data_IF_015099788452
#
_entry.id   IF_015099788452
#
_cell.length_a   1.000
_cell.length_b   1.000
_cell.length_c   1.000
_cell.angle_alpha   90.00
_cell.angle_beta   90.00
_cell.angle_gamma   90.00
#
_symmetry.space_group_name_H-M   'P 1'
#
loop_
_entity.id
_entity.type
_entity.pdbx_description
1 polymer ?
#
# COMPACT_ATOMS: atom_id res chain seq x y z
N UNK A 1 -9.46 6.60 10.12
CA UNK A 1 -10.19 7.49 9.55
C UNK A 1 -11.00 7.49 10.64
N UNK A 2 -11.22 7.53 11.66
CA UNK A 2 -11.74 7.98 12.83
C UNK A 2 -10.89 9.21 13.10
N UNK A 3 -9.17 9.31 13.43
CA UNK A 3 -8.82 9.76 13.89
C UNK A 3 -8.19 11.26 13.27
N UNK A 4 -8.31 11.09 11.65
CA UNK A 4 -8.11 12.00 10.92
C UNK A 4 -9.47 13.02 11.10
N UNK A 5 -11.11 12.41 10.96
CA UNK A 5 -11.72 13.07 10.85
C UNK A 5 -12.39 13.55 12.28
N UNK A 6 -11.75 13.26 13.07
CA UNK A 6 -11.46 13.66 14.23
C UNK A 6 -10.68 15.32 14.83
N UNK A 7 -9.28 14.71 13.78
CA UNK A 7 -8.37 16.09 14.03
C UNK A 7 -8.76 17.23 12.83
N UNK A 8 -9.53 16.94 12.08
CA UNK A 8 -10.18 18.09 10.47
C UNK A 8 -11.06 18.70 12.05
N UNK A 9 -12.19 17.72 12.40
CA UNK A 9 -12.95 18.82 13.62
C UNK A 9 -12.62 19.09 14.66
N UNK A 10 -11.73 18.47 15.60
CA UNK A 10 -11.15 19.69 16.19
C UNK A 10 -10.13 21.40 15.54
N UNK A 11 -9.67 20.70 14.86
CA UNK A 11 -8.77 22.33 13.67
C UNK A 11 -10.24 22.71 13.70
N UNK A 12 -10.69 22.30 12.87
CA UNK A 12 -11.80 23.35 12.05
C UNK A 12 -12.64 24.47 13.43
N UNK A 13 -13.08 23.92 14.41
CA UNK A 13 -13.69 23.90 15.39
C UNK A 13 -13.28 25.26 16.39
N UNK A 14 -11.75 24.59 16.34
CA UNK A 14 -10.79 25.69 17.13
C UNK A 14 -10.23 26.83 16.07
N UNK A 15 -9.89 26.82 14.80
CA UNK A 15 -9.87 28.00 14.32
C UNK A 15 -11.21 28.93 14.29
N UNK A 16 -12.22 28.48 13.90
CA UNK A 16 -13.75 29.27 13.85
C UNK A 16 -13.66 29.66 15.40
N UNK A 17 -13.76 28.94 16.65
CA UNK A 17 -13.57 29.87 18.07
C UNK A 17 -12.66 30.81 17.71
N UNK A 18 -11.46 30.89 17.36
CA UNK A 18 -10.56 31.89 17.49
C UNK A 18 -11.07 32.87 16.90
N UNK A 19 -10.88 32.77 15.40
CA UNK A 19 -11.85 33.11 14.75
C UNK A 19 -13.34 34.22 15.14
N UNK A 20 -13.88 33.62 15.88
CA UNK A 20 -14.74 34.17 15.94
C UNK A 20 -14.64 35.05 17.37
N UNK A 21 -13.98 34.84 18.60
CA UNK A 21 -13.61 35.92 19.25
C UNK A 21 -12.53 37.21 18.87
N UNK A 22 -11.69 36.83 17.92
CA UNK A 22 -11.22 38.21 17.09
C UNK A 22 -11.75 39.16 16.60
N UNK A 23 -12.97 38.31 15.72
CA UNK A 23 -13.63 38.81 14.98
C UNK A 23 -15.15 40.12 15.66
N UNK A 24 -15.21 39.20 17.00
CA UNK A 24 -16.13 39.97 17.91
C UNK A 24 -15.88 40.95 18.46
N UNK A 25 -14.65 40.98 18.99
CA UNK A 25 -13.56 41.81 19.61
C UNK A 25 -13.07 43.08 18.60
N UNK A 26 -12.59 42.78 17.59
CA UNK A 26 -12.81 43.74 16.56
C UNK A 26 -13.69 44.80 15.92
N UNK A 27 -14.86 43.87 15.91
CA UNK A 27 -16.29 44.57 15.70
C UNK A 27 -16.43 45.32 16.60
N UNK A 28 -16.28 44.81 18.19
CA UNK A 28 -17.16 45.87 19.17
C UNK A 28 -15.76 46.99 19.33
N UNK A 29 -14.96 46.56 18.77
CA UNK A 29 -14.03 48.06 19.14
C UNK A 29 -14.14 48.88 18.33
N UNK A 30 -14.17 48.61 16.80
CA UNK A 30 -14.81 49.67 16.35
C UNK A 30 -16.08 50.22 16.06
N UNK A 31 -17.05 50.00 16.94
CA UNK A 31 -18.56 50.34 17.19
C UNK A 31 -18.05 51.61 18.03
N UNK A 32 -17.07 51.05 19.43
CA UNK A 32 -16.85 51.67 19.96
C UNK A 32 -15.80 53.24 20.02
N UNK A 33 -15.28 53.17 19.06
CA UNK A 33 -14.64 54.43 18.28
C UNK A 33 -15.58 55.20 17.38
N UNK A 34 -16.15 54.42 16.64
CA UNK A 34 -17.41 55.36 16.21
C UNK A 34 -18.37 56.53 16.88
N UNK A 35 -19.10 55.57 18.15
CA UNK A 35 -19.24 56.71 19.30
C UNK A 35 -18.62 56.88 19.91
N UNK A 36 -16.73 56.99 20.30
CA UNK A 36 -16.10 57.99 20.77
C UNK A 36 -16.16 59.54 19.54
N UNK A 37 -15.97 59.01 18.46
CA UNK A 37 -15.94 60.15 16.98
C UNK A 37 -17.38 60.45 17.08
N UNK A 38 -18.32 60.16 17.49
CA UNK A 38 -19.62 60.90 17.75
C UNK A 38 -19.32 61.79 19.28
N UNK A 39 -19.29 61.36 19.99
CA UNK A 39 -19.11 61.85 21.20
C UNK A 39 -17.66 63.36 21.01
N UNK A 40 -16.83 63.34 20.17
CA UNK A 40 -16.09 64.31 19.93
C UNK A 40 -16.76 65.62 19.38
N UNK A 41 -17.45 64.95 18.00
CA UNK A 41 -18.37 66.31 17.79
C UNK A 41 -19.08 66.67 18.55
N UNK A 42 -19.60 66.11 19.46
CA UNK A 42 -21.03 66.83 20.80
C UNK A 42 -20.10 67.11 21.66
N UNK A 43 -18.70 67.13 21.83
CA UNK A 43 -17.88 67.82 22.70
C UNK A 43 -17.22 69.13 22.10
N UNK A 44 -16.91 69.05 20.84
CA UNK A 44 -16.67 70.07 20.35
C UNK A 44 -17.70 71.32 19.55
N UNK A 45 -18.99 70.94 20.28
CA UNK A 45 -20.49 71.54 19.98
C UNK A 45 -20.52 72.64 21.51
N UNK A 46 -20.23 71.18 22.14
CA UNK A 46 -20.49 71.94 23.38
C UNK A 46 -19.67 72.62 24.24
N UNK A 47 -18.04 72.69 23.40
CA UNK A 47 -17.42 73.57 23.79
C UNK A 47 -17.42 75.21 23.15
N UNK A 48 -17.85 75.30 22.10
CA UNK A 48 -17.85 76.17 20.73
C UNK A 48 -19.20 77.39 21.46
N UNK A 49 -20.00 76.93 22.57
CA UNK A 49 -21.38 77.48 23.02
C UNK A 49 -20.60 78.64 23.96
N UNK A 50 -20.71 79.99 23.03
CA UNK A 50 -20.25 81.07 23.80
C UNK A 50 -21.47 81.87 25.23
N UNK A 51 -21.04 82.51 26.30
CA UNK A 51 -21.33 83.21 27.21
C UNK A 51 -22.49 83.35 27.46
N UNK A 52 -23.63 82.37 28.16
CA UNK A 52 -24.57 82.18 28.19
C UNK A 52 -24.75 80.65 28.96
N UNK A 53 -26.10 80.19 30.09
CA UNK A 53 -25.88 78.57 30.50
C UNK A 53 -26.35 77.88 29.38
N UNK A 54 -25.08 76.88 29.30
CA UNK A 54 -25.50 75.61 28.12
C UNK A 54 -27.20 75.44 28.56
N UNK A 55 -27.69 75.60 29.56
CA UNK A 55 -29.36 75.56 29.53
C UNK A 55 -29.65 76.42 28.92
N UNK A 56 -29.76 77.32 29.05
CA UNK A 56 -30.43 78.22 28.14
C UNK A 56 -30.24 78.23 26.44
N UNK A 57 -29.33 77.65 26.15
CA UNK A 57 -28.72 77.64 24.88
C UNK A 57 -29.77 76.23 24.28
N UNK A 58 -29.96 75.54 25.43
CA UNK A 58 -30.27 74.43 24.85
C UNK A 58 -31.56 74.60 24.86
N UNK A 59 -32.40 75.17 26.09
CA UNK A 59 -33.55 75.45 26.01
C UNK A 59 -34.22 76.61 25.08
N UNK A 60 -32.97 77.20 23.77
CA UNK A 60 -33.69 78.41 22.78
C UNK A 60 -34.24 77.07 21.71
N UNK A 61 -35.38 77.28 21.34
CA UNK A 61 -35.63 76.71 20.49
C UNK A 61 -35.71 76.88 19.20
N UNK A 62 -34.74 77.92 18.42
CA UNK A 62 -34.70 78.51 17.22
C UNK A 62 -33.09 78.22 16.71
N UNK A 63 -32.46 77.74 18.13
CA UNK A 63 -30.77 77.78 17.99
C UNK A 63 -30.25 76.33 16.74
N UNK A 64 -29.41 77.05 16.09
CA UNK A 64 -29.44 75.99 14.96
C UNK A 64 -28.39 75.08 15.21
N UNK A 65 -27.71 75.46 16.49
CA UNK A 65 -26.34 74.50 17.24
C UNK A 65 -27.89 73.31 18.27
N UNK A 66 -28.74 73.44 18.58
CA UNK A 66 -29.63 72.81 19.22
C UNK A 66 -30.14 71.90 18.17
N UNK A 67 -30.16 72.52 17.05
CA UNK A 67 -31.14 71.30 16.11
C UNK A 67 -29.82 70.40 15.57
N UNK A 68 -28.76 71.18 15.41
CA UNK A 68 -27.77 70.01 14.75
C UNK A 68 -27.51 69.27 16.35
N UNK A 69 -27.54 69.35 17.37
CA UNK A 69 -26.95 68.39 19.19
C UNK A 69 -28.18 67.43 18.80
N UNK A 70 -29.55 67.83 18.61
CA UNK A 70 -30.62 66.82 18.59
C UNK A 70 -30.61 66.20 17.53
N UNK A 71 -30.28 66.13 16.58
CA UNK A 71 -29.89 65.49 15.07
C UNK A 71 -28.98 64.82 15.19
N UNK A 72 -27.80 64.61 16.01
CA UNK A 72 -26.42 63.45 16.43
C UNK A 72 -26.97 62.94 17.22
N UNK A 73 -27.54 63.21 17.91
CA UNK A 73 -28.17 62.60 19.52
C UNK A 73 -29.75 61.85 18.93
N UNK A 74 -30.01 62.00 18.06
CA UNK A 74 -31.49 61.25 17.33
C UNK A 74 -31.00 60.48 16.58
N UNK A 75 -29.58 60.68 15.64
CA UNK A 75 -28.92 59.37 15.14
C UNK A 75 -28.36 58.12 16.08
N UNK A 76 -27.55 58.77 16.79
CA UNK A 76 -26.80 57.54 17.64
C UNK A 76 -28.15 56.90 18.34
N UNK A 77 -28.66 57.84 18.63
CA UNK A 77 -30.28 56.83 19.83
C UNK A 77 -30.84 56.23 18.98
N UNK A 78 -30.88 56.08 17.11
CA UNK A 78 -31.63 55.21 16.57
C UNK A 78 -30.51 54.08 16.26
N UNK A 79 -29.38 54.34 16.08
CA UNK A 79 -28.49 53.13 15.72
C UNK A 79 -27.95 52.54 16.70
N UNK A 80 -27.98 52.84 17.74
CA UNK A 80 -27.27 52.58 19.23
C UNK A 80 -27.89 52.15 20.32
N UNK A 81 -29.47 53.07 20.17
CA UNK A 81 -30.08 53.35 21.46
C UNK A 81 -29.53 54.08 22.61
N UNK A 82 -28.44 54.36 22.37
CA UNK A 82 -27.72 55.32 23.29
C UNK A 82 -28.33 56.55 23.71
N UNK A 83 -27.62 56.44 25.39
CA UNK A 83 -28.19 57.60 25.99
C UNK A 83 -26.80 58.59 26.29
N UNK A 84 -27.16 60.08 25.60
CA UNK A 84 -26.07 61.17 25.99
C UNK A 84 -26.26 62.22 27.10
N UNK A 85 -25.25 62.28 27.98
CA UNK A 85 -24.93 63.08 29.20
C UNK A 85 -24.01 64.32 29.02
N UNK A 86 -24.31 65.63 28.81
CA UNK A 86 -22.84 66.30 28.84
C UNK A 86 -23.04 66.95 30.40
N UNK A 87 -22.17 66.66 31.12
CA UNK A 87 -21.78 66.96 32.67
C UNK A 87 -20.73 68.09 32.45
N UNK A 88 -20.59 68.94 33.26
CA UNK A 88 -19.36 69.87 33.76
C UNK A 88 -18.71 69.39 35.14
N UNK A 89 -17.41 70.38 35.15
CA UNK A 89 -16.68 70.06 35.86
C UNK A 89 -16.77 69.36 37.32
N UNK A 90 -18.03 69.81 37.88
CA UNK A 90 -18.78 69.21 39.25
C UNK A 90 -19.26 67.68 39.06
N UNK A 91 -19.78 67.69 37.90
CA UNK A 91 -20.53 66.30 37.45
C UNK A 91 -21.92 66.19 37.41
N UNK A 92 -22.15 67.82 37.71
CA UNK A 92 -23.65 67.82 37.09
C UNK A 92 -24.12 67.53 35.80
N UNK A 93 -25.07 67.41 35.50
CA UNK A 93 -25.59 66.94 34.11
C UNK A 93 -25.91 68.54 33.80
N UNK A 94 -25.31 68.47 32.54
CA UNK A 94 -25.89 69.81 31.90
C UNK A 94 -27.00 69.66 31.21
N UNK A 95 -27.27 68.76 30.17
CA UNK A 95 -28.08 68.33 29.44
C UNK A 95 -28.17 66.98 29.14
N UNK A 96 -29.69 66.34 29.68
CA UNK A 96 -29.93 65.89 29.22
C UNK A 96 -31.06 65.62 27.65
N UNK A 97 -29.93 65.63 26.67
CA UNK A 97 -30.27 65.26 25.12
C UNK A 97 -31.34 63.81 25.24
N UNK A 98 -32.42 64.14 26.29
CA UNK A 98 -33.37 63.33 26.35
C UNK A 98 -33.87 63.06 24.72
N UNK A 99 -33.21 62.36 23.89
CA UNK A 99 -33.58 62.05 22.68
C UNK A 99 -35.12 61.15 23.15
N UNK A 100 -36.17 61.25 22.82
CA UNK A 100 -37.52 61.79 23.39
C UNK A 100 -37.99 59.97 23.72
N UNK A 101 -37.30 59.03 23.71
CA UNK A 101 -37.22 57.54 23.52
C UNK A 101 -36.74 56.87 24.62
N UNK A 102 -35.94 57.10 25.82
CA UNK A 102 -35.43 56.57 26.77
C UNK A 102 -36.30 55.55 27.54
N UNK A 103 -37.18 54.94 27.67
CA UNK A 103 -38.48 54.88 28.33
C UNK A 103 -38.23 53.95 29.72
N UNK A 104 -36.62 53.74 29.50
CA UNK A 104 -35.62 53.40 30.88
C UNK A 104 -35.23 53.96 31.98
N UNK A 105 -35.69 54.63 33.41
CA UNK A 105 -35.30 55.30 34.05
C UNK A 105 -33.78 54.89 34.86
N UNK A 106 -33.77 53.85 34.83
CA UNK A 106 -32.94 52.89 35.79
C UNK A 106 -31.46 53.68 34.73
N UNK A 107 -32.02 53.34 33.51
CA UNK A 107 -30.74 53.38 32.90
C UNK A 107 -29.88 54.53 32.87
N UNK A 108 -30.90 55.54 32.81
CA UNK A 108 -30.12 57.20 32.99
C UNK A 108 -29.63 57.62 35.04
N UNK A 109 -30.32 56.97 35.75
CA UNK A 109 -30.02 56.76 37.17
C UNK A 109 -28.31 55.92 37.03
N UNK A 110 -27.94 54.99 36.68
CA UNK A 110 -26.62 54.69 36.71
C UNK A 110 -25.54 55.28 36.18
N UNK A 111 -25.98 56.78 35.30
CA UNK A 111 -24.89 57.64 35.19
C UNK A 111 -24.47 58.38 36.79
N UNK A 112 -25.07 58.44 37.61
CA UNK A 112 -24.78 58.81 38.91
C UNK A 112 -24.25 57.72 39.76
N UNK A 113 -23.56 56.77 38.91
CA UNK A 113 -22.84 56.06 40.07
C UNK A 113 -20.95 56.38 39.99
N UNK A 114 -20.55 55.74 41.50
CA UNK A 114 -19.19 55.80 41.46
C UNK A 114 -18.31 55.64 40.41
N UNK A 115 -18.49 54.86 39.39
CA UNK A 115 -17.84 53.88 38.21
C UNK A 115 -18.12 55.54 36.88
N UNK A 116 -18.86 55.97 36.98
CA UNK A 116 -18.94 57.73 36.46
C UNK A 116 -18.12 58.52 37.53
N UNK A 117 -18.19 58.47 38.69
CA UNK A 117 -17.17 59.79 38.77
C UNK A 117 -15.84 59.74 38.95
N UNK A 118 -15.12 57.99 39.21
CA UNK A 118 -13.73 57.77 38.50
C UNK A 118 -13.40 57.95 37.41
N UNK A 119 -14.55 57.30 35.63
CA UNK A 119 -14.33 58.17 34.84
C UNK A 119 -14.11 59.49 34.39
N UNK A 120 -15.10 60.08 35.30
CA UNK A 120 -15.11 61.78 35.03
C UNK A 120 -13.23 61.91 35.40
N UNK A 121 -12.90 61.67 36.24
CA UNK A 121 -11.49 62.37 36.83
C UNK A 121 -10.41 61.67 35.34
N UNK A 122 -11.07 60.82 35.04
CA UNK A 122 -10.00 60.66 33.70
C UNK A 122 -9.91 61.06 32.91
N UNK A 123 -10.99 61.61 32.68
CA UNK A 123 -11.33 62.65 31.48
C UNK A 123 -11.55 64.31 31.49
N UNK A 124 -11.32 64.88 32.97
CA UNK A 124 -10.62 66.07 33.23
C UNK A 124 -9.31 66.23 33.29
N UNK A 125 -8.79 64.89 32.93
CA UNK A 125 -7.45 64.84 32.86
C UNK A 125 -6.77 64.90 31.07
N UNK A 126 -7.80 64.72 30.89
CA UNK A 126 -7.83 64.85 28.97
C UNK A 126 -7.90 63.52 28.42
N UNK A 127 -8.27 62.32 29.41
CA UNK A 127 -8.50 61.33 28.38
C UNK A 127 -9.59 60.82 28.17
N UNK A 128 -9.69 60.16 27.34
CA UNK A 128 -10.78 59.08 26.46
C UNK A 128 -11.21 58.32 27.46
N UNK A 129 -12.70 58.01 27.90
CA UNK A 129 -12.71 56.68 28.15
C UNK A 129 -13.46 55.66 27.51
N UNK A 130 -13.63 54.09 27.57
CA UNK A 130 -14.14 53.68 27.34
C UNK A 130 -14.16 51.95 28.33
N UNK A 131 -15.86 52.03 28.93
CA UNK A 131 -15.89 51.27 29.52
C UNK A 131 -16.85 50.74 29.42
N UNK A 132 -16.74 49.02 30.42
CA UNK A 132 -17.98 48.40 29.85
C UNK A 132 -18.22 47.79 31.49
N UNK A 133 -19.48 48.35 31.73
CA UNK A 133 -20.35 48.44 32.95
C UNK A 133 -21.12 47.15 32.85
N UNK A 134 -21.01 45.61 34.06
CA UNK A 134 -21.98 44.93 34.27
C UNK A 134 -22.98 45.01 35.63
N UNK A 135 -22.80 45.95 36.06
CA UNK A 135 -23.91 46.78 36.66
C UNK A 135 -25.01 47.26 36.17
N UNK A 136 -26.36 46.72 36.80
CA UNK A 136 -27.62 46.55 36.60
C UNK A 136 -28.29 45.41 35.61
N UNK A 137 -29.45 45.67 35.09
CA UNK A 137 -30.31 44.41 34.36
C UNK A 137 -29.68 43.66 33.30
N UNK A 138 -28.99 44.68 32.52
CA UNK A 138 -28.12 44.45 31.45
C UNK A 138 -26.91 45.30 31.20
N UNK A 139 -25.21 44.36 30.69
CA UNK A 139 -24.41 45.10 30.50
C UNK A 139 -24.23 46.46 29.68
N UNK A 140 -23.32 47.33 29.60
CA UNK A 140 -23.38 48.33 29.25
C UNK A 140 -22.29 48.78 28.57
N UNK A 141 -21.82 49.54 27.40
CA UNK A 141 -20.71 50.01 27.21
C UNK A 141 -20.97 51.55 28.06
N UNK A 142 -20.50 52.50 27.96
CA UNK A 142 -20.24 53.91 28.30
C UNK A 142 -18.55 54.41 27.68
N UNK A 143 -18.89 55.07 27.37
CA UNK A 143 -17.61 55.93 26.27
C UNK A 143 -17.39 57.85 27.13
N UNK A 144 -16.43 58.03 27.04
CA UNK A 144 -16.22 59.45 27.68
C UNK A 144 -15.31 60.42 27.03
N UNK A 145 -15.64 61.81 26.58
CA UNK A 145 -14.60 62.30 26.67
C UNK A 145 -14.70 63.69 26.65
N UNK A 146 -13.52 64.63 26.43
CA UNK A 146 -13.18 66.00 27.09
C UNK A 146 -14.06 66.72 26.40
N UNK A 147 -14.84 67.64 26.68
CA UNK A 147 -14.93 69.41 26.23
C UNK A 147 -14.25 70.04 26.71
N UNK A 148 -13.47 70.82 25.85
CA UNK A 148 -12.81 72.03 26.17
C UNK A 148 -13.21 73.31 26.09
N UNK A 149 -13.23 74.20 26.94
CA UNK A 149 -13.39 75.85 26.54
C UNK A 149 -12.82 76.56 27.04
N UNK A 150 -12.36 77.52 26.72
CA UNK A 150 -11.45 78.33 26.95
C UNK A 150 -10.29 78.01 26.91
N UNK A 151 -9.41 76.63 26.07
CA UNK A 151 -8.20 75.99 26.28
C UNK A 151 -8.26 75.21 27.45
N UNK A 152 -9.43 74.89 28.22
CA UNK A 152 -8.74 74.46 29.87
C UNK A 152 -10.09 73.09 29.27
N UNK A 153 -9.80 72.18 29.71
CA UNK A 153 -11.30 71.05 29.87
C UNK A 153 -12.60 71.64 30.98
N UNK A 154 -13.48 71.67 30.27
CA UNK A 154 -14.60 72.45 31.31
C UNK A 154 -15.50 71.17 31.45
N UNK A 155 -15.75 69.81 30.90
CA UNK A 155 -16.44 68.69 31.53
C UNK A 155 -16.79 67.93 30.11
N UNK A 156 -17.22 66.81 30.69
CA UNK A 156 -17.43 65.69 29.88
C UNK A 156 -18.56 65.22 29.01
N UNK A 157 -18.62 64.86 27.92
CA UNK A 157 -19.60 64.12 27.50
C UNK A 157 -19.19 62.65 27.17
N UNK A 158 -20.58 62.14 27.80
CA UNK A 158 -20.80 60.65 27.88
C UNK A 158 -21.76 60.23 26.90
N UNK A 159 -21.17 58.94 26.48
CA UNK A 159 -22.30 58.19 25.71
C UNK A 159 -22.64 56.73 26.05
N UNK A 160 -23.44 56.71 26.33
CA UNK A 160 -23.60 55.14 27.10
C UNK A 160 -24.83 54.39 26.17
N UNK A 161 -24.62 52.96 26.10
CA UNK A 161 -26.10 51.92 25.32
C UNK A 161 -25.29 50.86 25.79
N UNK A 162 -26.75 50.12 25.35
CA UNK A 162 -26.64 48.88 26.09
C UNK A 162 -26.00 47.98 24.93
N UNK A 163 -25.02 46.84 25.73
CA UNK A 163 -24.34 45.73 25.18
C UNK A 163 -25.02 44.94 24.12
N UNK A 164 -26.06 44.43 24.15
CA UNK A 164 -27.07 43.78 23.19
C UNK A 164 -27.01 44.57 21.81
N UNK A 165 -27.31 45.84 21.93
CA UNK A 165 -27.65 46.66 20.39
C UNK A 165 -26.03 47.00 20.15
N UNK A 166 -24.82 46.78 20.90
CA UNK A 166 -23.28 46.81 19.77
C UNK A 166 -23.15 45.43 19.58
N UNK A 167 -23.96 44.47 20.23
CA UNK A 167 -23.45 42.70 19.72
C UNK A 167 -24.88 42.24 18.81
N UNK A 168 -26.01 42.62 18.35
CA UNK A 168 -27.10 42.49 18.10
C UNK A 168 -26.74 41.96 16.41
N UNK A 169 -26.24 42.86 15.59
CA UNK A 169 -25.45 42.54 14.13
C UNK A 169 -24.73 41.60 14.63
N UNK A 170 -23.69 41.08 14.97
CA UNK A 170 -22.92 40.01 15.50
C UNK A 170 -23.72 38.62 14.97
N UNK A 171 -24.56 38.38 15.86
CA UNK A 171 -25.06 37.37 15.36
C UNK A 171 -25.85 36.78 14.34
N UNK A 172 -26.01 37.84 13.52
CA UNK A 172 -26.71 37.07 12.15
C UNK A 172 -25.49 36.42 11.66
N UNK A 173 -24.37 37.60 11.17
CA UNK A 173 -23.24 37.38 10.82
C UNK A 173 -22.49 36.07 10.93
N UNK A 174 -22.63 35.55 12.27
CA UNK A 174 -22.07 34.59 13.53
C UNK A 174 -22.90 33.61 12.59
N UNK A 175 -23.88 33.26 12.62
CA UNK A 175 -25.35 32.40 11.99
C UNK A 175 -25.01 31.98 10.74
N UNK A 176 -25.02 32.74 10.14
CA UNK A 176 -24.51 32.27 8.49
C UNK A 176 -22.93 31.95 8.48
N UNK A 177 -21.94 32.48 9.12
CA UNK A 177 -20.21 31.69 9.05
C UNK A 177 -20.67 30.79 9.52
N UNK A 178 -21.76 29.81 10.16
CA UNK A 178 -21.68 28.82 11.21
C UNK A 178 -22.15 27.77 10.46
N UNK A 179 -23.12 28.42 9.68
CA UNK A 179 -24.20 27.60 8.42
C UNK A 179 -23.10 27.57 7.81
N UNK A 180 -22.13 28.12 7.44
CA UNK A 180 -21.08 27.65 5.81
C UNK A 180 -19.78 26.74 6.42
N UNK A 181 -20.14 27.13 7.30
CA UNK A 181 -18.20 26.10 8.41
C UNK A 181 -18.96 24.34 8.28
N UNK A 182 -20.39 24.81 8.54
CA UNK A 182 -20.71 23.25 9.25
C UNK A 182 -21.25 22.54 7.30
N UNK A 183 -21.63 23.31 6.38
CA UNK A 183 -21.50 22.87 4.75
C UNK A 183 -20.26 22.33 3.97
N UNK A 184 -19.48 23.39 4.47
CA UNK A 184 -17.41 23.01 3.92
C UNK A 184 -17.34 21.39 4.95
N UNK A 185 -17.63 21.76 6.37
CA UNK A 185 -16.93 20.24 7.08
C UNK A 185 -18.37 18.85 6.50
N UNK A 186 -19.03 19.22 6.38
CA UNK A 186 -20.05 17.90 5.68
C UNK A 186 -19.43 17.39 4.29
N UNK A 187 -19.20 18.72 3.81
CA UNK A 187 -18.96 17.79 2.19
C UNK A 187 -17.62 17.58 2.52
N UNK A 188 -16.37 18.45 3.14
CA UNK A 188 -14.89 17.58 3.37
C UNK A 188 -15.30 16.35 3.83
N UNK A 189 -16.02 16.03 4.55
CA UNK A 189 -16.10 14.56 5.33
C UNK A 189 -16.68 13.20 4.20
N UNK A 190 -17.66 13.95 3.49
CA UNK A 190 -18.35 12.82 2.19
C UNK A 190 -16.51 12.80 1.10
N UNK A 191 -16.32 13.90 0.69
CA UNK A 191 -15.01 13.66 0.23
C UNK A 191 -13.99 12.64 0.09
N UNK A 192 -13.83 13.09 1.72
CA UNK A 192 -12.20 12.06 2.38
C UNK A 192 -12.75 10.60 2.75
N UNK A 193 -14.44 10.42 2.68
CA UNK A 193 -15.15 9.34 3.23
C UNK A 193 -15.14 8.40 1.85
N UNK A 194 -15.02 9.14 0.70
CA UNK A 194 -15.27 8.56 -0.91
C UNK A 194 -13.88 8.27 -1.20
N UNK A 195 -13.09 9.17 -0.87
CA UNK A 195 -11.38 8.59 -1.39
C UNK A 195 -11.21 7.62 -0.47
N UNK A 196 -11.30 7.54 0.77
CA UNK A 196 -10.59 6.49 1.67
C UNK A 196 -11.26 5.11 1.35
N UNK A 197 -12.75 5.39 1.07
CA UNK A 197 -13.12 3.83 0.77
C UNK A 197 -12.68 3.28 -0.85
N UNK A 198 -12.27 4.42 -1.88
CA UNK A 198 -11.98 4.29 -2.62
C UNK A 198 -10.17 3.00 -2.79
N UNK A 199 -9.58 3.85 -1.72
CA UNK A 199 -8.44 3.40 -1.27
C UNK A 199 -8.64 2.14 -0.74
N UNK A 200 -9.09 1.43 0.07
CA UNK A 200 -9.07 0.16 1.02
C UNK A 200 -9.80 -0.56 0.34
N UNK A 201 -10.74 -0.85 -0.69
CA UNK A 201 -11.58 -1.69 -1.41
C UNK A 201 -10.53 -2.53 -2.26
N UNK A 202 -9.48 -2.29 -2.94
CA UNK A 202 -8.90 -3.17 -3.53
C UNK A 202 -7.75 -4.01 -2.32
N UNK A 203 -7.54 -3.45 -1.30
CA UNK A 203 -6.75 -3.91 -0.08
C UNK A 203 -7.05 -5.08 0.52
N UNK A 204 -8.70 -4.55 0.58
CA UNK A 204 -10.03 -5.54 1.20
C UNK A 204 -9.33 -6.61 -0.09
N UNK A 205 -9.84 -6.14 -0.99
CA UNK A 205 -9.79 -7.84 -2.13
C UNK A 205 -8.77 -8.26 -2.11
N UNK A 206 -7.05 -8.22 -2.07
CA UNK A 206 -6.09 -8.70 -1.98
C UNK A 206 -6.24 -9.47 -0.73
N UNK A 207 -6.49 -9.11 0.68
CA UNK A 207 -6.55 -9.67 1.80
C UNK A 207 -7.53 -11.31 1.29
N UNK A 208 -8.52 -11.00 1.32
CA UNK A 208 -9.60 -11.84 0.76
C UNK A 208 -8.69 -13.19 -0.15
N UNK A 209 -8.01 -12.66 -1.31
CA UNK A 209 -7.53 -13.72 -2.37
C UNK A 209 -6.61 -14.33 -1.79
N UNK A 210 -5.38 -13.72 -1.30
CA UNK A 210 -4.77 -13.92 -0.29
C UNK A 210 -5.23 -15.26 1.31
N UNK A 211 -6.24 -14.82 1.65
CA UNK A 211 -7.14 -16.04 2.14
C UNK A 211 -7.25 -17.13 1.40
N UNK A 212 -8.04 -16.88 0.37
CA UNK A 212 -8.20 -18.43 -0.54
C UNK A 212 -7.08 -19.29 -1.50
N UNK A 213 -5.79 -18.33 -1.13
CA UNK A 213 -4.57 -18.88 -1.82
C UNK A 213 -4.22 -19.89 -0.74
N UNK A 214 -4.28 -19.22 0.62
CA UNK A 214 -3.98 -19.99 1.78
C UNK A 214 -4.79 -21.42 2.22
N UNK A 215 -6.32 -21.68 1.50
CA UNK A 215 -7.11 -22.00 1.44
C UNK A 215 -6.83 -23.13 -0.12
N UNK A 216 -5.70 -23.09 -1.05
CA UNK A 216 -5.53 -23.70 -1.74
C UNK A 216 -6.11 -23.26 -3.19
N UNK A 217 -6.61 -21.94 -3.26
CA UNK A 217 -7.70 -22.09 -4.14
C UNK A 217 -6.32 -21.02 -5.11
N UNK A 218 -5.39 -21.63 -5.86
CA UNK A 218 -4.70 -20.61 -6.87
C UNK A 218 -5.44 -20.03 -7.97
N UNK A 219 -6.48 -20.35 -8.43
CA UNK A 219 -6.91 -19.55 -9.46
C UNK A 219 -7.46 -17.98 -9.33
N UNK A 220 -7.52 -17.24 -8.45
CA UNK A 220 -8.02 -15.82 -8.06
C UNK A 220 -6.85 -15.38 -8.31
N UNK A 221 -7.68 -14.19 -9.00
CA UNK A 221 -6.55 -12.85 -9.59
C UNK A 221 -7.12 -11.44 -8.53
N UNK A 222 -6.60 -10.58 -8.71
CA UNK A 222 -6.89 -9.44 -8.46
C UNK A 222 -6.89 -8.37 -9.35
N UNK A 223 -7.79 -7.69 -9.64
CA UNK A 223 -7.78 -6.77 -11.00
C UNK A 223 -6.10 -5.75 -10.80
N UNK A 224 -5.50 -5.82 -12.14
CA UNK A 224 -4.42 -5.20 -12.07
C UNK A 224 -4.84 -3.87 -12.32
N UNK A 225 -5.82 -3.13 -12.34
CA UNK A 225 -6.09 -1.74 -12.95
C UNK A 225 -6.75 -0.85 -12.39
N UNK A 226 -6.92 -1.70 -11.03
CA UNK A 226 -7.78 -1.33 -9.89
C UNK A 226 -6.98 -0.33 -8.94
N UNK A 227 -7.53 0.71 -8.51
CA UNK A 227 -6.45 1.94 -7.45
C UNK A 227 -5.41 2.88 -8.34
N UNK A 228 -4.34 3.42 -7.17
CA UNK A 228 -3.10 3.83 -7.87
C UNK A 228 -2.59 2.96 -8.41
N UNK A 229 -1.16 4.01 -8.52
CA UNK A 229 0.10 3.53 -9.30
C UNK A 229 0.23 1.85 -8.36
N UNK A 230 0.71 2.56 -6.94
CA UNK A 230 1.26 1.80 -5.56
C UNK A 230 0.43 0.34 -5.36
N UNK A 231 -1.05 0.28 -5.85
CA UNK A 231 -2.12 -0.81 -5.93
C UNK A 231 -1.78 -1.81 -6.87
N UNK A 232 -1.61 -1.40 -8.11
CA UNK A 232 -1.48 -1.51 -9.12
C UNK A 232 -0.37 -2.68 -9.03
N UNK A 233 0.84 -2.24 -8.67
CA UNK A 233 2.29 -2.30 -8.48
C UNK A 233 1.80 -3.66 -7.83
N UNK A 234 1.49 -3.40 -6.57
CA UNK A 234 1.13 -4.84 -5.45
C UNK A 234 0.19 -5.80 -6.34
N UNK A 235 -0.76 -5.74 -6.86
CA UNK A 235 -1.72 -6.36 -7.98
C UNK A 235 -1.18 -7.53 -8.73
N UNK A 236 -0.04 -6.56 -9.17
CA UNK A 236 0.39 -7.34 -10.49
C UNK A 236 1.53 -7.89 -9.68
N UNK A 237 2.17 -7.73 -8.36
CA UNK A 237 2.91 -8.67 -7.75
C UNK A 237 2.21 -9.84 -7.43
N UNK A 238 1.60 -9.48 -6.82
CA UNK A 238 0.50 -10.46 -6.24
C UNK A 238 0.13 -11.92 -7.32
N UNK A 239 -0.21 -10.99 -8.26
CA UNK A 239 -0.61 -12.09 -9.65
C UNK A 239 0.28 -12.89 -9.91
N UNK A 240 1.39 -12.26 -9.91
CA UNK A 240 2.70 -13.10 -10.43
C UNK A 240 3.53 -14.35 -9.76
N UNK A 241 3.28 -14.19 -8.12
CA UNK A 241 3.23 -14.66 -6.71
C UNK A 241 2.23 -16.01 -7.20
N UNK A 242 1.16 -15.65 -7.21
CA UNK A 242 0.18 -16.33 -7.60
C UNK A 242 0.01 -17.68 -8.64
N UNK A 243 0.70 -17.29 -9.89
CA UNK A 243 1.07 -17.92 -10.90
C UNK A 243 1.87 -18.75 -10.65
N UNK A 244 3.05 -18.43 -10.25
CA UNK A 244 4.28 -19.50 -9.34
C UNK A 244 3.71 -20.61 -8.73
N UNK A 245 2.56 -20.23 -7.80
CA UNK A 245 2.41 -20.88 -6.79
C UNK A 245 1.31 -21.92 -7.71
N UNK A 246 0.39 -21.85 -8.72
CA UNK A 246 -0.58 -22.24 -9.22
C UNK A 246 0.24 -23.57 -10.00
N UNK A 247 1.55 -22.94 -10.84
CA UNK A 247 2.42 -23.68 -11.36
C UNK A 247 3.17 -25.29 -10.12
N UNK A 248 3.71 -24.68 -9.48
CA UNK A 248 3.94 -25.15 -8.42
C UNK A 248 3.56 -26.35 -8.54
N UNK A 249 2.15 -26.26 -7.81
CA UNK A 249 1.28 -26.96 -7.07
C UNK A 249 0.19 -27.99 -7.93
N UNK A 250 0.32 -27.23 -9.47
CA UNK A 250 -0.31 -28.26 -10.43
C UNK A 250 0.93 -28.95 -10.83
N UNK A 251 2.74 -28.87 -10.88
CA UNK A 251 3.28 -29.57 -11.29
C UNK A 251 3.62 -30.82 -10.06
N UNK A 252 3.29 -30.63 -8.79
CA UNK A 252 3.15 -31.46 -7.43
C UNK A 252 1.73 -32.34 -7.45
N UNK A 253 0.91 -32.04 -7.74
CA UNK A 253 -0.63 -32.91 -8.41
C UNK A 253 -0.06 -33.55 -9.48
N UNK A 254 0.81 -33.29 -10.51
CA UNK A 254 1.23 -34.45 -12.01
C UNK A 254 2.10 -35.20 -11.25
N UNK A 255 2.86 -34.50 -10.30
CA UNK A 255 3.98 -35.53 -10.12
C UNK A 255 3.38 -37.03 -9.50
N UNK A 256 2.35 -36.85 -8.11
CA UNK A 256 1.87 -37.89 -7.31
C UNK A 256 1.14 -37.92 -8.41
N UNK A 257 0.22 -37.68 -9.26
CA UNK A 257 -0.81 -38.80 -10.09
C UNK A 257 0.09 -39.89 -11.51
N UNK A 258 0.91 -39.04 -11.58
CA UNK A 258 2.23 -39.76 -12.84
C UNK A 258 3.23 -40.78 -11.72
N UNK A 259 3.70 -40.82 -10.71
CA UNK A 259 3.92 -42.02 -9.67
C UNK A 259 3.34 -43.04 -9.11
N UNK A 260 1.84 -42.57 -9.28
CA UNK A 260 1.09 -43.22 -8.11
C UNK A 260 0.33 -44.65 -10.11
N UNK A 261 0.66 -43.94 -11.13
CA UNK A 261 0.32 -44.58 -11.93
C UNK A 261 1.58 -45.62 -12.47
N UNK A 262 3.03 -45.25 -12.42
CA UNK A 262 3.93 -45.60 -12.75
C UNK A 262 4.69 -46.44 -11.52
N UNK A 263 4.25 -46.79 -10.21
CA UNK A 263 4.04 -47.81 -9.35
C UNK A 263 3.12 -48.97 -9.57
N UNK A 264 1.61 -48.34 -10.05
CA UNK A 264 0.67 -49.43 -10.35
C UNK A 264 0.71 -50.04 -11.19
N UNK A 265 1.02 -50.06 -12.44
CA UNK A 265 1.78 -50.89 -13.82
C UNK A 265 2.25 -52.61 -13.27
N UNK A 266 3.10 -52.15 -12.49
CA UNK A 266 4.34 -53.31 -12.21
C UNK A 266 4.24 -53.86 -10.96
N UNK A 267 3.22 -53.48 -10.25
CA UNK A 267 2.64 -54.06 -9.39
C UNK A 267 1.29 -55.07 -9.32
N UNK A 268 0.47 -54.44 -10.41
CA UNK A 268 -0.23 -55.27 -11.30
C UNK A 268 0.01 -56.21 -11.56
N UNK A 269 1.47 -56.37 -12.63
CA UNK A 269 1.94 -57.34 -13.34
C UNK A 269 2.38 -58.58 -12.68
N UNK A 270 3.16 -57.76 -11.39
CA UNK A 270 3.52 -58.91 -10.69
C UNK A 270 2.47 -59.90 -10.04
N UNK A 271 1.47 -59.02 -9.37
CA UNK A 271 0.40 -59.51 -8.75
C UNK A 271 -0.15 -60.79 -9.77
N UNK A 272 -0.52 -60.26 -11.13
CA UNK A 272 -1.38 -60.86 -11.87
C UNK A 272 -0.49 -62.30 -12.41
N UNK A 273 0.84 -62.30 -12.37
CA UNK A 273 1.75 -63.57 -12.79
C UNK A 273 2.07 -63.99 -11.69
N UNK A 274 1.85 -64.12 -10.56
CA UNK A 274 1.63 -64.68 -9.52
C UNK A 274 0.64 -65.36 -9.23
N UNK A 275 -0.24 -64.39 -8.91
CA UNK A 275 -1.59 -65.37 -9.32
C UNK A 275 -1.89 -66.03 -10.31
N UNK A 276 -1.90 -65.86 -11.32
CA UNK A 276 -1.96 -66.81 -12.40
C UNK A 276 -1.09 -68.37 -12.34
N UNK A 277 -0.17 -67.95 -11.82
CA UNK A 277 1.12 -69.17 -11.30
C UNK A 277 0.36 -70.32 -10.20
N UNK A 278 -0.24 -69.19 -9.20
CA UNK A 278 -0.65 -69.85 -7.73
C UNK A 278 -1.87 -70.66 -8.10
N UNK A 279 -3.01 -70.07 -9.34
CA UNK A 279 -4.17 -70.69 -9.50
C UNK A 279 -4.18 -71.73 -10.81
N UNK A 280 -3.13 -71.79 -11.55
CA UNK A 280 -2.65 -73.20 -12.24
C UNK A 280 -3.29 -72.76 -13.53
N UNK A 281 -3.18 -71.36 -13.79
CA UNK A 281 -3.72 -70.85 -14.83
C UNK A 281 -2.52 -70.84 -15.71
N UNK A 282 -1.18 -70.63 -15.38
CA UNK A 282 -0.15 -70.32 -16.30
C UNK A 282 0.78 -72.40 -15.69
N UNK A 283 0.81 -72.54 -16.74
CA UNK A 283 1.10 -73.97 -16.95
C UNK A 283 3.02 -73.87 -15.95
N UNK A 284 2.98 -75.66 -15.49
CA UNK A 284 4.33 -75.52 -14.96
C UNK A 284 5.50 -75.14 -15.80
N UNK A 285 5.58 -75.56 -17.37
CA UNK A 285 6.48 -75.27 -18.38
C UNK A 285 6.76 -74.20 -18.25
N UNK A 286 5.85 -72.94 -18.35
CA UNK A 286 6.13 -71.64 -18.69
C UNK A 286 6.37 -71.38 -17.63
N UNK A 287 6.00 -71.35 -16.28
CA UNK A 287 6.33 -70.74 -15.09
C UNK A 287 7.72 -70.02 -14.71
N UNK A 288 9.00 -70.75 -15.46
CA UNK A 288 9.94 -70.22 -15.63
C UNK A 288 10.55 -68.73 -15.87
N UNK A 289 9.77 -68.09 -17.55
CA UNK A 289 9.14 -67.43 -17.67
C UNK A 289 8.78 -66.16 -17.07
N UNK A 290 7.26 -66.44 -16.60
CA UNK A 290 6.89 -65.62 -15.83
C UNK A 290 7.23 -65.02 -14.69
N UNK A 291 8.19 -66.03 -14.14
CA UNK A 291 9.22 -65.71 -12.89
C UNK A 291 10.47 -64.80 -13.27
N UNK A 292 11.23 -64.95 -14.70
CA UNK A 292 11.70 -64.08 -14.82
C UNK A 292 11.32 -62.77 -15.19
N UNK A 293 9.81 -62.60 -15.68
CA UNK A 293 9.08 -61.45 -16.07
C UNK A 293 8.32 -60.77 -14.49
N UNK A 294 8.59 -61.36 -13.69
CA UNK A 294 7.89 -60.74 -12.57
C UNK A 294 9.45 -60.47 -11.99
N UNK A 295 10.63 -61.22 -11.78
CA UNK A 295 11.91 -60.27 -11.39
C UNK A 295 12.43 -58.83 -11.95
N UNK A 296 12.14 -59.10 -13.49
CA UNK A 296 12.58 -58.01 -14.31
C UNK A 296 11.47 -56.48 -13.74
N UNK A 297 10.12 -57.28 -13.15
CA UNK A 297 9.58 -55.61 -13.17
C UNK A 297 9.86 -55.74 -11.68
N UNK A 298 10.09 -56.34 -10.85
CA UNK A 298 10.81 -56.42 -9.25
C UNK A 298 11.86 -55.17 -9.60
N UNK A 299 12.80 -55.37 -10.50
CA UNK A 299 13.88 -54.75 -10.81
C UNK A 299 13.84 -52.98 -11.16
N UNK A 300 12.74 -53.03 -12.00
CA UNK A 300 12.18 -51.90 -12.74
C UNK A 300 11.70 -51.38 -11.31
N UNK A 301 10.63 -51.91 -10.98
CA UNK A 301 10.19 -51.07 -9.61
C UNK A 301 11.11 -50.34 -8.30
N UNK A 302 12.07 -51.47 -8.17
CA UNK A 302 13.42 -50.39 -7.41
C UNK A 302 14.46 -49.43 -7.83
N UNK A 303 14.17 -50.06 -10.02
CA UNK A 303 14.88 -48.84 -10.27
C UNK A 303 14.19 -47.52 -10.08
N UNK A 304 12.95 -47.33 -9.68
CA UNK A 304 12.15 -46.15 -10.12
C UNK A 304 11.98 -45.43 -8.63
N UNK A 305 11.93 -46.24 -7.54
CA UNK A 305 11.86 -45.83 -6.62
C UNK A 305 13.38 -45.45 -6.03
N UNK A 306 14.62 -45.71 -6.68
CA UNK A 306 15.90 -45.10 -6.62
C UNK A 306 16.15 -44.06 -6.95
N UNK A 307 14.94 -43.72 -8.46
CA UNK A 307 15.17 -42.15 -8.89
C UNK A 307 14.09 -41.45 -8.50
N UNK A 308 13.03 -41.73 -7.67
CA UNK A 308 12.39 -41.22 -6.56
C UNK A 308 13.31 -40.45 -5.83
N UNK A 309 13.77 -41.11 -5.43
CA UNK A 309 14.79 -40.55 -3.97
C UNK A 309 15.75 -39.83 -4.28
N UNK A 310 16.74 -40.29 -5.58
CA UNK A 310 17.66 -39.33 -5.85
C UNK A 310 16.83 -38.19 -6.22
N UNK A 311 15.79 -38.05 -7.20
CA UNK A 311 15.26 -36.74 -7.10
C UNK A 311 14.72 -36.07 -6.03
N UNK A 312 14.30 -36.38 -4.94
CA UNK A 312 13.86 -35.68 -3.35
C UNK A 312 15.10 -35.43 -3.06
N UNK A 313 16.23 -36.07 -2.61
CA UNK A 313 17.36 -35.67 -2.51
C UNK A 313 17.93 -34.10 -3.41
N UNK A 314 18.07 -34.17 -4.69
CA UNK A 314 18.20 -32.71 -5.44
C UNK A 314 17.06 -31.81 -5.19
N UNK A 315 15.99 -31.77 -4.95
CA UNK A 315 14.72 -30.95 -5.02
C UNK A 315 15.12 -30.30 -3.55
N UNK A 316 15.98 -30.74 -2.18
CA UNK A 316 16.09 -30.22 -1.20
C UNK A 316 16.73 -28.63 -1.74
N UNK A 317 16.49 -27.76 -0.78
CA UNK A 317 17.11 -26.27 -0.52
C UNK A 317 18.31 -26.48 -0.31
N UNK A 318 18.53 -27.41 0.77
CA UNK A 318 20.06 -27.37 1.14
C UNK A 318 21.09 -28.51 0.48
N UNK A 319 20.30 -29.10 -0.90
CA UNK A 319 21.13 -29.71 -1.44
C UNK A 319 22.47 -28.90 -2.45
N UNK A 320 23.64 -28.98 -1.94
CA UNK A 320 24.40 -28.59 -2.31
C UNK A 320 25.65 -29.36 -2.96
N UNK A 321 26.22 -29.04 -4.13
CA UNK A 321 27.06 -30.34 -4.64
C UNK A 321 28.08 -29.93 -3.90
N UNK A 322 28.72 -31.30 -3.75
CA UNK A 322 30.55 -31.23 -3.10
C UNK A 322 31.43 -31.72 -4.60
N UNK A 323 31.43 -29.92 -4.73
CA UNK A 323 32.48 -29.86 -5.84
C UNK A 323 34.20 -30.51 -5.72
N UNK A 324 34.46 -31.18 -6.46
CA UNK A 324 35.75 -31.56 -6.33
C UNK A 324 36.00 -32.03 -7.74
N UNK A 325 37.88 -31.78 -7.91
CA UNK A 325 38.47 -32.20 -9.38
C UNK A 325 38.77 -33.57 -9.81
N UNK A 326 38.12 -33.69 -10.73
CA UNK A 326 38.69 -35.48 -11.51
C UNK A 326 38.46 -35.21 -12.77
N UNK A 327 39.16 -36.08 -13.64
CA UNK A 327 39.31 -36.35 -14.81
C UNK A 327 38.16 -36.96 -15.62
N UNK A 328 37.30 -35.80 -16.48
CA UNK A 328 35.79 -36.82 -17.04
C UNK A 328 36.18 -37.53 -18.09
N UNK A 329 37.17 -37.49 -18.82
CA UNK A 329 37.42 -38.47 -19.39
C UNK A 329 37.78 -39.81 -19.19
N UNK A 330 38.36 -40.25 -17.37
CA UNK A 330 38.56 -41.59 -17.28
C UNK A 330 37.18 -41.98 -16.80
N UNK A 331 36.23 -41.07 -16.02
CA UNK A 331 34.95 -41.42 -15.38
C UNK A 331 34.60 -41.72 -16.94
N UNK A 332 34.44 -41.39 -17.71
CA UNK A 332 33.62 -41.62 -19.49
C UNK A 332 34.15 -43.31 -19.48
N UNK A 333 35.54 -43.19 -19.69
CA UNK A 333 36.15 -44.71 -20.16
C UNK A 333 35.35 -45.96 -18.90
N UNK A 334 35.56 -45.64 -17.79
CA UNK A 334 34.80 -46.29 -16.66
C UNK A 334 33.54 -46.59 -17.03
N UNK A 335 32.85 -45.64 -17.15
CA UNK A 335 30.89 -45.78 -17.29
C UNK A 335 30.98 -46.90 -18.62
N UNK A 336 31.89 -46.48 -19.61
CA UNK A 336 31.59 -47.74 -20.83
C UNK A 336 32.07 -49.28 -20.16
N UNK A 337 33.22 -49.31 -19.55
CA UNK A 337 33.59 -50.16 -18.93
C UNK A 337 32.23 -51.15 -18.08
N UNK A 338 32.22 -50.50 -17.39
CA UNK A 338 30.85 -50.95 -16.32
C UNK A 338 30.19 -51.78 -17.45
N UNK A 339 29.36 -51.38 -18.64
CA UNK A 339 28.62 -51.39 -19.49
C UNK A 339 28.73 -52.21 -20.44
N UNK A 340 30.02 -53.11 -20.65
CA UNK A 340 30.48 -53.52 -21.97
C UNK A 340 29.94 -54.67 -21.82
N UNK A 341 29.30 -55.38 -21.13
CA UNK A 341 28.11 -56.57 -21.07
C UNK A 341 26.86 -56.42 -21.96
N UNK A 342 26.49 -54.61 -21.50
CA UNK A 342 25.15 -54.58 -22.28
C UNK A 342 25.46 -53.99 -23.79
N UNK A 343 26.73 -53.37 -23.98
CA UNK A 343 26.81 -53.45 -25.00
C UNK A 343 27.52 -54.21 -26.53
N UNK A 344 28.60 -55.81 -25.47
CA UNK A 344 28.73 -56.59 -25.70
C UNK A 344 27.38 -57.73 -26.73
N UNK A 345 26.39 -57.34 -26.22
CA UNK A 345 25.00 -58.18 -25.71
C UNK A 345 24.16 -57.58 -27.10
N UNK A 346 24.18 -56.44 -27.26
CA UNK A 346 23.56 -55.84 -28.21
C UNK A 346 24.45 -55.57 -30.05
N UNK A 347 25.77 -55.78 -29.91
CA UNK A 347 27.11 -55.90 -30.47
C UNK A 347 27.28 -53.97 -30.64
N UNK A 348 26.65 -53.36 -29.84
CA UNK A 348 27.28 -51.91 -29.97
C UNK A 348 28.56 -51.18 -30.46
N UNK A 349 29.03 -50.85 -31.39
CA UNK A 349 30.35 -50.41 -31.54
C UNK A 349 30.23 -48.88 -30.33
N UNK A 350 31.44 -49.07 -29.81
CA UNK A 350 31.37 -47.90 -28.70
C UNK A 350 32.95 -47.38 -29.23
N UNK A 351 32.98 -46.14 -29.19
CA UNK A 351 34.15 -45.09 -29.43
C UNK A 351 34.02 -44.05 -28.54
N UNK A 352 35.64 -43.57 -27.84
CA UNK A 352 35.52 -42.71 -27.35
C UNK A 352 36.88 -41.81 -28.04
N UNK A 353 36.05 -40.12 -27.97
CA UNK A 353 37.16 -39.07 -29.27
C UNK A 353 37.24 -38.62 -28.13
N UNK A 354 38.40 -38.53 -27.79
CA UNK A 354 38.45 -36.90 -26.85
C UNK A 354 39.62 -36.05 -27.36
N UNK A 355 39.50 -34.52 -27.15
CA UNK A 355 40.54 -33.62 -27.47
C UNK A 355 41.70 -33.90 -26.93
N UNK A 356 41.55 -33.77 -25.79
CA UNK A 356 42.70 -34.27 -24.90
C UNK A 356 42.92 -35.46 -23.85
N UNK A 357 44.08 -36.03 -23.62
CA UNK A 357 44.31 -37.07 -23.11
C UNK A 357 43.41 -37.06 -21.95
N UNK A 358 43.62 -36.25 -21.00
CA UNK A 358 43.22 -35.75 -19.69
C UNK A 358 42.03 -34.65 -19.66
N UNK A 359 41.02 -34.64 -19.34
CA UNK A 359 40.54 -33.47 -18.89
C UNK A 359 39.60 -32.89 -17.46
N UNK A 360 40.56 -32.41 -17.13
CA UNK A 360 39.98 -32.24 -15.27
C UNK A 360 39.01 -31.14 -15.08
N UNK A 361 38.32 -31.56 -14.66
CA UNK A 361 37.06 -30.82 -14.11
C UNK A 361 36.53 -30.49 -12.82
N UNK A 362 35.88 -29.44 -12.51
CA UNK A 362 35.55 -29.47 -11.35
C UNK A 362 33.86 -29.41 -10.95
N UNK A 363 33.67 -30.86 -10.20
CA UNK A 363 32.19 -30.46 -9.70
C UNK A 363 31.75 -31.95 -9.02
N UNK A 364 30.66 -32.14 -8.75
CA UNK A 364 30.48 -32.97 -7.77
C UNK A 364 30.74 -34.53 -8.93
N UNK A 365 31.38 -35.26 -8.44
CA UNK A 365 31.95 -36.20 -8.85
C UNK A 365 31.17 -37.26 -9.03
N UNK A 366 29.95 -37.63 -7.79
CA UNK A 366 29.42 -38.68 -7.78
C UNK A 366 27.87 -38.24 -8.51
N UNK A 367 27.45 -37.14 -8.75
CA UNK A 367 26.22 -36.34 -9.41
C UNK A 367 26.63 -36.72 -11.06
N UNK A 368 28.26 -35.88 -11.26
CA UNK A 368 28.31 -36.08 -12.66
C UNK A 368 28.41 -37.91 -13.05
N UNK A 369 28.72 -38.32 -12.06
CA UNK A 369 28.63 -40.25 -13.06
C UNK A 369 27.57 -40.82 -12.95
N UNK A 370 26.38 -40.42 -11.95
CA UNK A 370 24.69 -40.48 -12.45
C UNK A 370 24.48 -39.73 -13.85
N UNK A 371 25.08 -38.56 -14.40
CA UNK A 371 24.53 -38.17 -15.43
C UNK A 371 24.92 -38.83 -16.73
N UNK A 372 26.45 -39.40 -16.52
CA UNK A 372 27.45 -40.07 -17.58
C UNK A 372 26.39 -41.17 -17.27
N UNK A 373 26.05 -42.38 -16.57
CA UNK A 373 25.48 -43.27 -16.72
C UNK A 373 23.72 -42.95 -17.26
N UNK A 374 23.36 -42.14 -17.28
CA UNK A 374 22.03 -42.03 -17.07
C UNK A 374 21.91 -41.88 -18.76
N UNK A 375 22.54 -40.87 -19.05
CA UNK A 375 23.02 -40.83 -20.59
C UNK A 375 23.40 -41.99 -21.43
N UNK A 376 24.53 -42.62 -20.84
CA UNK A 376 24.90 -43.75 -21.81
C UNK A 376 24.20 -45.15 -21.93
N UNK A 377 22.99 -45.02 -20.48
CA UNK A 377 21.60 -45.80 -20.21
C UNK A 377 21.17 -45.89 -22.12
N UNK A 378 20.65 -44.86 -21.57
CA UNK A 378 19.82 -43.86 -22.43
C UNK A 378 20.41 -44.51 -24.29
N UNK A 379 21.73 -44.21 -24.30
CA UNK A 379 22.16 -44.57 -25.58
C UNK A 379 21.99 -45.72 -25.49
N UNK A 380 22.67 -46.89 -25.21
CA UNK A 380 22.66 -48.54 -25.12
C UNK A 380 20.87 -48.73 -25.12
N UNK A 381 20.22 -48.41 -24.67
CA UNK A 381 18.91 -48.47 -24.73
C UNK A 381 17.63 -48.21 -25.85
N UNK A 382 17.95 -47.24 -26.50
CA UNK A 382 17.96 -46.30 -27.81
C UNK A 382 18.58 -47.10 -29.36
N UNK A 383 20.07 -47.50 -28.45
CA UNK A 383 20.14 -47.91 -30.21
C UNK A 383 20.35 -49.65 -30.53
N UNK A 384 19.65 -49.67 -31.65
CA UNK A 384 19.58 -50.88 -32.19
C UNK A 384 20.33 -51.95 -32.16
N UNK A 385 20.81 -53.23 -32.27
CA UNK A 385 21.40 -54.40 -32.31
C UNK A 385 22.56 -53.37 -33.27
N UNK A 386 23.61 -53.62 -33.44
CA UNK A 386 24.99 -53.47 -34.47
C UNK A 386 24.67 -52.31 -34.68
N UNK A 387 24.48 -50.80 -34.03
CA UNK A 387 24.65 -49.52 -34.11
C UNK A 387 25.88 -49.31 -33.06
N UNK A 388 25.69 -48.08 -33.08
CA UNK A 388 27.18 -47.06 -33.03
C UNK A 388 26.92 -46.16 -31.47
N UNK A 389 27.71 -45.87 -30.45
CA UNK A 389 27.71 -45.07 -29.49
C UNK A 389 28.81 -44.37 -29.48
N UNK A 390 28.66 -43.19 -29.69
CA UNK A 390 30.29 -42.23 -29.04
C UNK A 390 30.37 -41.37 -28.19
N UNK A 391 31.05 -41.01 -27.30
CA UNK A 391 31.62 -40.45 -26.32
C UNK A 391 33.02 -39.34 -26.54
N UNK A 392 31.94 -38.38 -26.90
CA UNK A 392 33.02 -37.04 -27.31
C UNK A 392 33.59 -36.06 -26.10
N UNK A 393 34.49 -35.65 -25.83
CA UNK A 393 35.21 -34.60 -24.97
C UNK A 393 35.49 -33.40 -25.66
N UNK A 394 35.37 -32.28 -25.61
CA UNK A 394 36.23 -30.96 -26.26
C UNK A 394 36.38 -29.78 -25.11
N UNK A 395 37.20 -28.87 -25.04
CA UNK A 395 37.67 -27.69 -24.45
C UNK A 395 37.00 -26.22 -25.31
N UNK A 396 36.63 -25.25 -24.86
CA UNK A 396 36.65 -24.08 -25.39
C UNK A 396 36.21 -22.99 -24.24
N UNK A 397 36.82 -22.06 -24.24
CA UNK A 397 37.04 -20.91 -23.15
C UNK A 397 36.89 -21.30 -21.66
N UNK A 398 37.74 -22.45 -21.37
CA UNK A 398 37.53 -23.11 -19.71
C UNK A 398 36.24 -23.85 -19.70
N UNK A 399 35.55 -24.28 -20.42
CA UNK A 399 34.36 -25.11 -20.62
C UNK A 399 34.41 -26.48 -21.00
N UNK A 400 34.26 -27.38 -20.47
CA UNK A 400 34.08 -28.93 -21.14
C UNK A 400 32.99 -29.31 -21.46
N UNK A 401 32.73 -29.30 -22.93
CA UNK A 401 31.90 -30.00 -23.65
C UNK A 401 31.88 -31.33 -23.38
N UNK A 402 30.68 -32.46 -22.84
CA UNK A 402 30.89 -33.88 -23.07
C UNK A 402 29.44 -34.08 -23.71
N UNK A 403 29.72 -34.67 -24.48
CA UNK A 403 28.54 -35.36 -25.63
C UNK A 403 28.26 -36.75 -25.82
N UNK A 404 27.43 -37.68 -25.61
CA UNK A 404 26.89 -38.70 -25.29
C UNK A 404 26.25 -38.61 -26.53
N UNK A 405 26.89 -39.42 -27.79
CA UNK A 405 25.96 -40.10 -29.27
C UNK A 405 25.27 -41.43 -29.26
N UNK A 406 24.46 -41.38 -29.85
CA UNK A 406 23.99 -42.82 -29.98
C UNK A 406 23.21 -42.90 -31.47
N UNK A 407 23.21 -44.11 -32.75
CA UNK A 407 22.54 -44.08 -33.75
C UNK A 407 21.32 -44.94 -33.54
N UNK A 408 21.00 -44.30 -32.58
CA UNK A 408 19.27 -44.62 -32.51
C UNK A 408 18.15 -44.21 -33.23
N UNK A 409 16.80 -44.56 -32.97
CA UNK A 409 15.76 -44.29 -33.61
C UNK A 409 15.78 -42.13 -33.50
N UNK A 410 16.42 -41.50 -32.37
CA UNK A 410 16.66 -39.82 -32.06
C UNK A 410 15.44 -40.02 -31.45
N UNK A 411 15.21 -38.42 -31.57
CA UNK A 411 14.03 -37.90 -31.33
C UNK A 411 13.49 -37.09 -31.84
N UNK A 412 12.12 -37.20 -31.60
CA UNK A 412 10.86 -36.42 -32.49
C UNK A 412 10.75 -34.86 -32.61
N UNK A 413 10.98 -34.19 -33.11
CA UNK A 413 10.94 -32.59 -32.84
C UNK A 413 10.05 -32.42 -32.07
N UNK A 414 8.48 -32.42 -32.24
CA UNK A 414 7.99 -32.28 -31.08
C UNK A 414 8.29 -32.57 -29.57
N UNK A 415 8.64 -33.65 -29.81
CA UNK A 415 9.36 -34.04 -28.27
C UNK A 415 10.41 -33.32 -27.50
N UNK A 416 11.10 -32.60 -28.31
CA UNK A 416 12.72 -32.22 -28.25
C UNK A 416 12.60 -31.15 -26.79
N UNK A 417 11.71 -30.50 -26.65
CA UNK A 417 11.42 -29.51 -25.75
C UNK A 417 11.10 -30.48 -24.25
N UNK A 418 10.45 -31.69 -24.36
CA UNK A 418 9.57 -32.30 -23.28
C UNK A 418 10.47 -33.52 -22.58
N UNK A 419 11.65 -34.01 -23.41
CA UNK A 419 11.95 -35.15 -22.99
C UNK A 419 13.06 -34.90 -21.72
N UNK A 420 12.97 -33.49 -21.20
CA UNK A 420 13.94 -32.96 -19.90
C UNK A 420 12.45 -33.10 -18.98
N UNK A 421 11.03 -33.17 -19.36
CA UNK A 421 10.07 -33.13 -17.84
C UNK A 421 10.16 -34.44 -17.53
N UNK A 422 9.66 -34.79 -16.51
CA UNK A 422 9.61 -35.85 -15.59
C UNK A 422 8.38 -37.17 -15.99
N UNK A 423 8.29 -38.03 -15.63
CA UNK A 423 8.20 -38.80 -16.43
C UNK A 423 7.98 -39.05 -18.40
N UNK A 424 8.66 -38.12 -18.74
CA UNK A 424 8.40 -37.97 -20.28
C UNK A 424 8.91 -39.35 -21.03
N UNK A 425 7.84 -39.91 -21.84
CA UNK A 425 8.31 -41.30 -22.50
C UNK A 425 7.85 -41.01 -23.95
N UNK A 426 8.35 -40.48 -24.95
CA UNK A 426 8.37 -40.13 -26.52
C UNK A 426 7.40 -42.08 -26.67
N UNK A 427 7.71 -43.20 -26.68
CA UNK A 427 6.55 -44.55 -26.52
C UNK A 427 5.54 -43.88 -25.87
N UNK A 428 4.35 -43.52 -26.29
CA UNK A 428 3.33 -43.43 -25.91
C UNK A 428 2.68 -44.79 -25.49
N UNK A 429 2.87 -45.66 -25.91
CA UNK A 429 2.02 -47.31 -26.20
C UNK A 429 2.29 -47.97 -25.03
N UNK A 430 3.53 -47.63 -23.71
CA UNK A 430 3.87 -48.38 -22.67
C UNK A 430 4.22 -49.79 -22.89
N UNK A 431 4.74 -49.88 -24.17
CA UNK A 431 5.70 -51.17 -24.68
C UNK A 431 6.24 -51.76 -23.47
N UNK A 432 5.95 -53.16 -22.44
CA UNK A 432 6.47 -53.24 -21.29
C UNK A 432 8.09 -52.86 -21.56
N UNK A 433 9.28 -52.03 -20.45
CA UNK A 433 10.48 -52.41 -20.64
C UNK A 433 11.04 -51.09 -20.75
N UNK A 434 10.39 -50.11 -21.12
CA UNK A 434 11.32 -48.98 -21.24
C UNK A 434 11.31 -47.94 -20.61
N UNK A 435 11.99 -47.71 -19.07
CA UNK A 435 12.60 -46.57 -18.64
C UNK A 435 11.36 -45.98 -17.79
N UNK A 436 12.29 -45.06 -16.71
CA UNK A 436 10.77 -44.34 -15.69
C UNK A 436 10.74 -43.21 -16.02
N UNK A 437 11.25 -42.46 -17.47
CA UNK A 437 11.26 -41.36 -17.67
C UNK A 437 11.52 -40.19 -16.66
N UNK A 438 12.34 -40.38 -15.80
CA UNK A 438 13.09 -39.81 -14.93
C UNK A 438 14.52 -39.53 -15.11
N UNK A 439 15.35 -40.29 -16.03
CA UNK A 439 16.93 -40.17 -15.49
C UNK A 439 16.96 -38.87 -16.62
N UNK A 440 16.25 -38.29 -17.41
CA UNK A 440 17.15 -37.09 -17.95
C UNK A 440 16.36 -35.90 -17.48
N UNK A 441 15.46 -35.80 -16.71
CA UNK A 441 14.88 -34.97 -15.85
C UNK A 441 16.14 -34.79 -14.29
N UNK A 442 16.79 -36.04 -13.81
CA UNK A 442 17.70 -35.82 -13.31
C UNK A 442 18.86 -35.10 -13.64
N UNK A 443 19.11 -35.88 -14.67
CA UNK A 443 20.74 -34.65 -15.07
C UNK A 443 19.95 -33.76 -15.40
N UNK A 444 19.33 -33.19 -16.06
CA UNK A 444 19.11 -31.50 -16.13
C UNK A 444 19.32 -30.69 -14.59
N UNK A 445 18.33 -31.62 -13.62
CA UNK A 445 18.17 -30.78 -12.39
C UNK A 445 20.07 -31.12 -11.75
N UNK A 446 20.62 -31.94 -12.09
CA UNK A 446 22.19 -32.07 -11.41
C UNK A 446 22.87 -31.13 -11.99
N UNK A 447 22.72 -30.77 -13.09
CA UNK A 447 23.38 -30.05 -14.57
C UNK A 447 22.90 -28.52 -14.01
N UNK A 448 21.51 -28.12 -13.92
CA UNK A 448 21.37 -26.97 -12.90
C UNK A 448 22.03 -26.66 -11.36
N UNK A 449 22.19 -27.72 -10.39
CA UNK A 449 22.39 -27.39 -9.56
C UNK A 449 24.30 -27.16 -9.65
N UNK A 450 24.93 -27.83 -10.21
CA UNK A 450 25.85 -26.78 -11.03
C UNK A 450 26.33 -25.62 -11.81
N UNK A 451 24.85 -24.62 -12.12
CA UNK A 451 25.13 -23.79 -12.78
C UNK A 451 25.76 -24.01 -14.39
N UNK A 452 25.16 -25.18 -14.68
CA UNK A 452 26.17 -25.63 -16.13
C UNK A 452 24.15 -26.10 -17.01
N UNK A 453 24.62 -26.79 -17.96
CA UNK A 453 23.78 -26.85 -18.64
C UNK A 453 23.65 -28.06 -19.66
N UNK A 454 22.64 -28.99 -19.80
CA UNK A 454 22.65 -29.96 -20.76
C UNK A 454 20.95 -29.81 -21.74
N UNK A 455 21.80 -30.10 -22.99
CA UNK A 455 21.00 -29.93 -24.05
C UNK A 455 21.09 -31.24 -25.23
N UNK A 456 20.16 -31.58 -26.12
CA UNK A 456 19.99 -32.46 -27.48
C UNK A 456 20.55 -31.51 -28.53
N UNK A 457 21.43 -32.26 -29.03
CA UNK A 457 22.22 -31.66 -30.71
C UNK A 457 21.09 -32.31 -31.46
N UNK A 458 21.10 -31.38 -32.46
CA UNK A 458 20.57 -31.75 -33.65
C UNK A 458 21.11 -32.77 -34.53
N UNK A 459 20.67 -33.84 -34.69
CA UNK A 459 21.36 -34.73 -35.73
C UNK A 459 20.61 -35.26 -36.68
N UNK A 460 21.57 -35.67 -37.76
CA UNK A 460 20.58 -36.36 -38.91
C UNK A 460 20.12 -37.72 -38.50
N UNK A 461 21.02 -38.75 -37.38
CA UNK A 461 20.61 -40.19 -37.22
C UNK A 461 21.17 -39.84 -35.56
N UNK A 462 19.59 -40.66 -35.07
CA UNK A 462 20.05 -40.86 -33.35
C UNK A 462 19.85 -39.66 -32.98
N UNK A 463 20.04 -39.23 -31.67
CA UNK A 463 20.27 -38.60 -30.64
C UNK A 463 21.38 -38.31 -30.46
N UNK A 464 22.33 -37.00 -29.77
CA UNK A 464 23.26 -36.21 -29.18
C UNK A 464 23.04 -35.78 -27.95
N UNK A 465 23.28 -35.84 -26.62
CA UNK A 465 23.13 -34.96 -25.39
C UNK A 465 24.18 -34.83 -25.21
N UNK A 466 24.41 -33.28 -25.27
CA UNK A 466 25.80 -32.16 -24.43
C UNK A 466 25.24 -31.79 -23.28
N UNK A 467 26.19 -31.85 -22.75
CA UNK A 467 26.46 -31.01 -20.88
C UNK A 467 27.92 -30.71 -20.87
N UNK A 468 27.83 -29.49 -19.69
CA UNK A 468 29.32 -28.75 -19.86
C UNK A 468 29.28 -28.34 -18.85
N UNK A 469 30.59 -28.85 -18.36
CA UNK A 469 31.79 -28.13 -16.79
C UNK A 469 32.63 -27.79 -16.77
N UNK A 470 32.97 -27.13 -16.02
CA UNK A 470 34.04 -25.56 -15.52
C UNK A 470 35.08 -26.46 -15.28
N UNK A 471 36.48 -26.16 -16.29
CA UNK A 471 37.69 -27.17 -16.35
C UNK A 471 38.72 -26.87 -15.00
N UNK A 472 39.08 -27.33 -14.69
CA UNK A 472 39.91 -27.25 -13.53
C UNK A 472 41.07 -26.86 -13.55
#
# INVERSE_FOLDING_TARGET
>A
MAVVLAVILVTTVALSAVWWFTLRNQQIDARLDYLISEAEEIAYLAGDLEGESLMDTINDRDSVTRSHLNEVAANINREFGAYIAVMDQAGNVMTNARAAYSEDPEFVESLNGDEISEAMQKILGGEKIRMRSASGEAPTFTVGVPYTRNGGVAGAVFIRTKAQRIESGLNEILGKIAVLAAAVLALSGVVVFLFVRARLKPLKQLGTAAGRIAEGDFSVRVDEKAGDREVREVSSAFNTMTRKLEGVEEGRREFVANVSHELRSPITSIRGFAEGMADGVIPAEEQPRYLRLVADESKRLSGLIDDLLALSRLEREDAKPEMSVFDINEMLRRAVIRRMNDLEGKKIDVSCEFEEDSCPVRADSDRIEQVVINLLDNAIKFTPEGGSIRLESATHDGIAEITVRDSGSGVAPEDRERIFDRFFTADRAHTAGKGTGLGLSICKRIMEMHGQGIRLLETETGAAFRFTLEKA
#
